data_IF_585977555331
#
_entry.id   IF_585977555331
#
_cell.length_a   1.000
_cell.length_b   1.000
_cell.length_c   1.000
_cell.angle_alpha   90.00
_cell.angle_beta   90.00
_cell.angle_gamma   90.00
#
_symmetry.space_group_name_H-M   'P 1'
#
loop_
_entity.id
_entity.type
_entity.pdbx_description
1 polymer ?
#
# COMPACT_ATOMS: atom_id res chain seq x y z
N UNK A 1 9.35 15.05 -3.33
CA UNK A 1 8.44 14.00 -3.48
C UNK A 1 8.48 13.35 -4.88
N UNK A 2 8.28 12.55 -5.72
CA UNK A 2 7.52 12.06 -6.59
C UNK A 2 6.86 10.61 -6.40
N UNK A 3 5.61 10.80 -7.04
CA UNK A 3 4.29 10.13 -6.50
C UNK A 3 3.80 9.63 -8.36
N UNK A 4 4.27 8.02 -8.87
CA UNK A 4 4.03 7.53 -9.99
C UNK A 4 2.48 6.28 -9.28
N UNK A 5 1.76 6.89 -10.56
CA UNK A 5 0.32 6.47 -10.13
C UNK A 5 0.43 5.40 -11.64
N UNK A 6 0.22 4.15 -11.46
CA UNK A 6 0.11 3.11 -12.26
C UNK A 6 -1.47 2.68 -12.57
N UNK A 7 -1.98 1.62 -13.39
CA UNK A 7 -3.03 1.33 -13.64
C UNK A 7 -3.69 0.37 -12.37
N UNK A 8 -2.72 -0.51 -12.19
CA UNK A 8 -2.74 -1.90 -11.00
C UNK A 8 -1.35 -2.19 -10.48
N UNK A 9 -1.41 -3.06 -9.49
CA UNK A 9 -0.44 -3.76 -8.61
C UNK A 9 0.46 -4.40 -9.26
N UNK A 10 0.35 -5.06 -10.62
CA UNK A 10 0.85 -5.52 -11.26
C UNK A 10 1.68 -4.35 -12.62
N UNK A 11 1.33 -3.05 -12.74
CA UNK A 11 2.24 -2.12 -14.12
C UNK A 11 2.71 -1.36 -12.61
N UNK A 12 2.82 -1.44 -11.06
CA UNK A 12 3.38 -1.22 -10.36
C UNK A 12 4.69 -1.58 -9.88
N UNK A 13 4.65 -2.90 -10.06
CA UNK A 13 5.71 -4.11 -10.10
C UNK A 13 6.96 -3.86 -11.29
N UNK A 14 5.93 -3.65 -12.67
CA UNK A 14 6.91 -3.48 -13.46
C UNK A 14 7.47 -2.50 -13.58
N UNK A 15 6.86 -0.70 -13.22
CA UNK A 15 7.83 0.34 -13.28
C UNK A 15 8.64 0.16 -11.98
N UNK A 16 8.50 -0.48 -10.74
CA UNK A 16 9.71 -0.48 -10.15
C UNK A 16 11.07 -1.32 -10.61
N UNK A 17 10.78 -2.36 -10.70
CA UNK A 17 11.50 -3.28 -10.97
C UNK A 17 12.44 -2.62 -12.38
N UNK A 18 11.78 -1.94 -13.12
CA UNK A 18 12.74 -1.49 -14.64
C UNK A 18 13.26 -0.03 -13.77
N UNK A 19 12.71 0.77 -12.63
CA UNK A 19 13.47 1.12 -11.99
C UNK A 19 14.79 1.34 -11.02
N UNK A 20 14.59 0.12 -10.30
CA UNK A 20 15.81 -0.56 -9.85
C UNK A 20 16.87 -1.03 -10.69
N UNK A 21 16.37 -2.04 -12.27
CA UNK A 21 17.24 -2.33 -13.13
C UNK A 21 17.88 -0.98 -13.57
N UNK A 22 17.50 0.31 -13.62
CA UNK A 22 18.27 1.28 -14.15
C UNK A 22 19.19 1.84 -13.20
N UNK A 23 18.66 2.15 -11.86
CA UNK A 23 19.69 2.77 -10.68
C UNK A 23 20.73 1.34 -10.80
N UNK A 24 20.80 0.09 -10.67
CA UNK A 24 21.86 -0.56 -10.68
C UNK A 24 22.71 -0.17 -11.99
N UNK A 25 22.14 -0.44 -12.96
CA UNK A 25 22.84 -0.17 -14.52
C UNK A 25 23.50 1.03 -14.33
N UNK A 26 22.76 2.21 -13.76
CA UNK A 26 23.52 3.61 -14.02
C UNK A 26 24.75 3.72 -13.28
N UNK A 27 24.71 2.68 -11.88
CA UNK A 27 25.56 2.74 -10.45
C UNK A 27 26.53 2.13 -10.70
N UNK A 28 26.37 1.38 -11.88
CA UNK A 28 27.46 0.34 -12.29
C UNK A 28 28.25 -1.00 -11.07
N UNK A 29 28.02 -1.30 -10.66
CA UNK A 29 28.58 -1.76 -9.29
C UNK A 29 29.76 -2.85 -9.61
N UNK A 30 30.32 -2.95 -8.53
CA UNK A 30 31.67 -3.33 -8.66
C UNK A 30 31.84 -4.37 -7.44
N UNK A 31 32.73 -5.05 -7.47
CA UNK A 31 33.16 -6.15 -6.01
C UNK A 31 33.32 -5.20 -4.81
N UNK A 32 34.50 -4.12 -5.01
CA UNK A 32 34.75 -3.05 -4.14
C UNK A 32 33.84 -1.49 -4.11
N UNK A 33 32.69 -1.99 -5.11
CA UNK A 33 31.90 -0.78 -4.97
C UNK A 33 30.22 -1.25 -5.68
N UNK A 34 29.98 -1.93 -4.03
CA UNK A 34 28.36 -2.84 -4.48
C UNK A 34 27.17 -1.81 -4.57
N UNK A 35 26.14 -2.10 -4.85
CA UNK A 35 25.01 -1.94 -5.07
C UNK A 35 24.24 -1.94 -4.01
N UNK A 36 24.11 -1.15 -2.64
CA UNK A 36 23.43 -1.66 -1.39
C UNK A 36 21.84 -0.93 -1.81
N UNK A 37 21.26 -2.03 -1.53
CA UNK A 37 19.81 -2.15 -1.93
C UNK A 37 19.23 -2.42 -0.67
N UNK A 38 17.98 -1.55 -0.15
CA UNK A 38 17.49 -1.94 1.20
C UNK A 38 16.11 -2.60 0.55
N UNK A 39 15.35 -4.00 0.83
CA UNK A 39 14.01 -4.91 0.52
C UNK A 39 13.03 -4.60 1.90
N UNK A 40 11.70 -5.02 1.03
CA UNK A 40 10.54 -5.46 1.92
C UNK A 40 10.29 -6.36 1.69
N UNK A 41 9.32 -7.35 2.83
CA UNK A 41 8.83 -8.27 2.30
C UNK A 41 7.22 -7.80 1.99
N UNK A 42 6.09 -9.29 2.40
CA UNK A 42 4.56 -8.47 2.21
C UNK A 42 4.55 -8.87 0.93
N UNK A 43 3.22 -9.00 0.24
CA UNK A 43 2.08 -8.88 -0.85
C UNK A 43 2.73 -8.08 -2.03
N UNK A 44 2.92 -6.45 -1.10
CA UNK A 44 2.93 -5.50 -2.03
C UNK A 44 4.17 -5.39 -3.14
N UNK A 45 5.59 -5.99 -2.67
CA UNK A 45 6.98 -6.30 -3.39
C UNK A 45 6.58 -7.29 -4.19
N UNK A 46 5.46 -8.35 -3.90
CA UNK A 46 6.00 -9.97 -4.74
C UNK A 46 5.84 -9.21 -6.92
N UNK A 47 5.11 -8.69 -6.76
CA UNK A 47 4.73 -8.24 -8.46
C UNK A 47 6.75 -7.69 -9.03
N UNK A 48 6.85 -6.85 -8.13
CA UNK A 48 8.41 -6.52 -8.54
C UNK A 48 9.38 -7.47 -8.50
N UNK A 49 9.40 -8.46 -7.66
CA UNK A 49 10.29 -9.33 -7.55
C UNK A 49 10.44 -10.33 -8.66
N UNK A 50 9.24 -10.92 -9.26
CA UNK A 50 8.61 -11.51 -10.38
C UNK A 50 9.20 -10.85 -11.72
N UNK A 51 9.13 -9.72 -11.86
CA UNK A 51 9.61 -8.69 -12.75
C UNK A 51 11.07 -8.92 -12.52
N UNK A 52 11.69 -8.50 -11.50
CA UNK A 52 13.02 -8.41 -11.28
C UNK A 52 14.19 -9.78 -11.99
N UNK A 53 13.66 -10.98 -11.19
CA UNK A 53 13.31 -12.22 -11.97
C UNK A 53 13.79 -12.82 -13.38
N UNK A 54 12.56 -11.71 -13.87
CA UNK A 54 12.43 -12.08 -15.40
C UNK A 54 13.08 -11.46 -16.34
N UNK A 55 13.80 -9.99 -15.60
CA UNK A 55 14.65 -9.30 -16.46
C UNK A 55 16.03 -9.71 -15.87
N UNK A 56 16.35 -10.99 -14.61
CA UNK A 56 17.92 -11.27 -14.70
C UNK A 56 18.10 -12.30 -15.71
N UNK A 57 16.81 -13.28 -15.73
CA UNK A 57 16.66 -14.64 -16.78
C UNK A 57 16.91 -14.42 -17.95
N UNK A 58 16.38 -13.58 -18.40
CA UNK A 58 16.85 -12.38 -19.94
C UNK A 58 17.94 -11.76 -20.10
N UNK A 59 18.61 -11.89 -18.68
CA UNK A 59 20.67 -11.66 -19.16
C UNK A 59 19.63 -9.72 -19.21
N UNK A 60 19.49 -9.33 -18.63
CA UNK A 60 19.15 -7.77 -18.69
C UNK A 60 19.58 -7.08 -17.14
N UNK A 61 19.68 -7.65 -16.18
CA UNK A 61 19.98 -7.44 -15.10
C UNK A 61 20.94 -8.84 -13.87
N UNK A 62 21.97 -8.04 -13.31
CA UNK A 62 22.60 -8.65 -12.70
C UNK A 62 22.81 -7.98 -11.00
N UNK A 63 22.82 -9.00 -10.09
CA UNK A 63 22.79 -9.08 -8.81
C UNK A 63 24.16 -9.61 -8.08
N UNK A 64 25.06 -10.10 -9.03
CA UNK A 64 26.33 -10.37 -8.79
C UNK A 64 26.97 -9.46 -7.45
N UNK A 65 27.36 -7.99 -8.01
CA UNK A 65 27.75 -6.96 -7.13
C UNK A 65 26.78 -6.39 -6.43
N UNK A 66 25.16 -6.92 -6.15
CA UNK A 66 24.41 -6.16 -5.25
C UNK A 66 24.58 -6.87 -3.85
N UNK A 67 24.75 -5.75 -2.64
CA UNK A 67 23.98 -6.03 -1.50
C UNK A 67 22.61 -5.86 -0.65
N UNK A 68 22.22 -6.92 -0.26
CA UNK A 68 20.62 -6.22 0.12
C UNK A 68 20.86 -6.39 1.67
N UNK A 69 19.48 -5.58 2.23
CA UNK A 69 19.41 -5.04 3.29
C UNK A 69 17.93 -5.21 3.59
N UNK A 70 17.52 -6.25 4.35
CA UNK A 70 15.99 -6.67 4.25
C UNK A 70 15.53 -5.76 5.93
N UNK A 71 14.29 -5.12 5.82
CA UNK A 71 14.16 -4.06 6.68
C UNK A 71 13.63 -5.08 8.48
N UNK A 72 13.31 -6.13 8.13
CA UNK A 72 12.43 -6.68 9.54
C UNK A 72 12.94 -8.52 9.38
N UNK A 73 12.84 -8.60 10.56
CA UNK A 73 12.45 -10.49 10.90
C UNK A 73 11.67 -11.01 11.97
N UNK A 74 11.04 -11.56 12.07
CA UNK A 74 10.36 -12.24 13.49
C UNK A 74 11.31 -12.12 14.66
N UNK A 75 11.55 -11.84 15.86
CA UNK A 75 11.40 -12.59 16.71
C UNK A 75 11.31 -14.77 17.03
N UNK A 76 12.18 -15.10 17.38
CA UNK A 76 11.85 -16.55 17.82
C UNK A 76 11.43 -17.46 16.84
N UNK A 77 11.60 -16.80 15.37
CA UNK A 77 10.69 -17.83 14.59
C UNK A 77 11.97 -18.11 13.73
N UNK A 78 12.19 -19.56 13.41
CA UNK A 78 13.71 -20.65 12.61
C UNK A 78 13.40 -19.67 10.87
N UNK A 79 14.58 -18.87 10.86
CA UNK A 79 14.85 -18.97 9.12
C UNK A 79 14.67 -19.93 8.30
N UNK A 80 14.47 -20.72 8.51
CA UNK A 80 14.08 -22.09 7.81
C UNK A 80 12.33 -22.31 7.65
N UNK A 81 11.74 -21.52 8.61
CA UNK A 81 10.01 -21.93 8.84
C UNK A 81 9.37 -20.62 7.66
N UNK A 82 8.10 -21.65 7.35
CA UNK A 82 8.09 -20.88 6.08
C UNK A 82 7.28 -19.57 5.90
N UNK A 83 6.80 -18.94 7.05
CA UNK A 83 6.50 -17.50 7.65
C UNK A 83 7.80 -16.36 8.06
N UNK A 84 8.98 -17.22 7.78
CA UNK A 84 9.71 -16.32 7.92
C UNK A 84 10.01 -15.40 6.92
N UNK A 85 10.57 -14.24 7.21
CA UNK A 85 11.27 -13.27 6.08
C UNK A 85 12.65 -13.85 5.44
N UNK A 86 13.29 -14.24 6.18
CA UNK A 86 14.44 -15.41 5.53
C UNK A 86 13.59 -16.41 4.79
N UNK A 87 13.13 -17.32 4.83
CA UNK A 87 12.12 -18.09 3.98
C UNK A 87 11.38 -17.34 2.69
N UNK A 88 10.71 -16.34 2.99
CA UNK A 88 10.22 -15.39 1.63
C UNK A 88 10.96 -15.24 0.57
N UNK A 89 11.70 -14.27 1.70
CA UNK A 89 13.08 -13.83 0.60
C UNK A 89 13.74 -15.02 -0.46
N UNK A 90 13.98 -15.96 0.07
CA UNK A 90 14.33 -17.06 -0.96
C UNK A 90 13.41 -17.61 -1.76
N UNK A 91 12.42 -17.78 -1.23
CA UNK A 91 11.54 -18.57 -2.07
C UNK A 91 11.17 -17.27 -3.50
N UNK A 92 11.09 -15.73 -3.02
CA UNK A 92 10.65 -14.88 -3.92
C UNK A 92 11.53 -14.31 -4.79
N UNK A 93 12.74 -14.21 -4.38
CA UNK A 93 14.02 -13.65 -4.90
C UNK A 93 15.28 -14.33 -5.24
N UNK A 94 15.74 -14.57 -3.82
CA UNK A 94 17.05 -14.72 -3.90
C UNK A 94 17.84 -15.85 -4.78
N UNK A 95 16.82 -17.33 -4.44
CA UNK A 95 17.44 -18.19 -5.27
C UNK A 95 16.98 -18.31 -6.53
N UNK A 96 16.35 -17.37 -7.14
CA UNK A 96 16.27 -17.05 -8.80
C UNK A 96 16.67 -16.17 -9.48
N UNK A 97 17.90 -15.25 -9.09
CA UNK A 97 19.27 -14.57 -9.27
C UNK A 97 20.20 -14.90 -8.82
N UNK A 98 21.05 -14.15 -9.58
CA UNK A 98 22.87 -14.28 -8.93
C UNK A 98 23.38 -13.73 -8.61
N UNK A 99 22.45 -13.30 -7.55
CA UNK A 99 23.00 -12.67 -5.87
C UNK A 99 24.05 -13.56 -4.84
N UNK A 100 25.21 -13.11 -4.49
CA UNK A 100 25.51 -14.31 -3.13
C UNK A 100 25.53 -14.14 -2.38
N UNK A 101 25.01 -15.76 -1.49
CA UNK A 101 24.32 -15.44 -0.61
C UNK A 101 24.98 -14.96 0.46
N UNK A 102 26.55 -13.92 0.43
CA UNK A 102 27.01 -13.79 1.39
C UNK A 102 27.03 -12.00 1.35
N UNK A 103 26.39 -11.07 0.17
CA UNK A 103 25.84 -10.06 0.40
C UNK A 103 24.04 -10.23 0.66
N UNK A 104 23.89 -10.97 1.33
CA UNK A 104 22.34 -11.07 1.48
C UNK A 104 22.16 -10.88 3.57
N UNK A 105 21.79 -9.61 3.86
CA UNK A 105 21.69 -9.22 5.27
C UNK A 105 20.30 -9.25 5.51
N UNK A 106 19.53 -10.23 6.27
CA UNK A 106 18.48 -10.29 6.91
C UNK A 106 18.82 -10.46 8.50
N UNK A 107 18.51 -9.58 9.29
CA UNK A 107 18.08 -9.37 11.24
C UNK A 107 17.81 -11.03 11.45
N UNK A 108 18.89 -11.29 12.18
CA UNK A 108 18.69 -12.91 12.82
C UNK A 108 17.45 -12.45 14.37
N UNK A 109 16.31 -12.83 13.83
CA UNK A 109 15.58 -12.94 15.22
C UNK A 109 15.60 -14.28 16.13
N UNK A 110 16.58 -15.03 15.95
CA UNK A 110 16.93 -15.60 16.75
C UNK A 110 18.56 -15.70 17.84
N UNK A 111 18.93 -14.69 17.59
CA UNK A 111 19.73 -14.17 18.22
C UNK A 111 19.74 -13.74 19.83
N UNK A 112 20.25 -14.48 20.34
CA UNK A 112 20.75 -14.31 22.03
C UNK A 112 20.40 -13.19 22.63
N UNK A 113 21.26 -12.01 21.98
CA UNK A 113 21.04 -10.40 22.90
C UNK A 113 20.22 -9.76 21.25
N UNK A 114 19.35 -9.86 21.19
CA UNK A 114 18.34 -9.08 19.87
C UNK A 114 18.73 -7.58 20.14
N UNK A 115 19.16 -6.63 21.15
CA UNK A 115 19.91 -5.67 20.81
C UNK A 115 20.92 -5.31 20.42
N UNK A 116 21.84 -6.50 20.56
CA UNK A 116 23.44 -6.33 20.08
C UNK A 116 23.50 -6.41 18.31
N UNK A 117 22.44 -7.82 18.32
CA UNK A 117 21.97 -7.97 16.22
C UNK A 117 21.69 -6.82 15.95
N UNK A 118 20.72 -6.18 16.67
CA UNK A 118 20.78 -4.87 15.78
C UNK A 118 21.25 -3.70 15.83
N UNK A 119 22.26 -3.22 16.78
CA UNK A 119 23.39 -2.36 16.93
C UNK A 119 24.27 -2.76 15.93
N UNK A 120 25.06 -4.18 15.38
CA UNK A 120 25.61 -4.84 14.52
C UNK A 120 24.92 -4.56 13.08
N UNK A 121 23.63 -4.39 13.20
CA UNK A 121 22.92 -4.54 11.65
C UNK A 121 23.13 -3.14 11.03
N UNK A 122 23.38 -2.07 12.24
CA UNK A 122 23.46 -0.62 11.80
C UNK A 122 24.81 -0.49 11.59
N UNK A 123 26.00 -0.88 12.48
CA UNK A 123 27.46 -1.08 11.96
C UNK A 123 27.51 -1.58 10.48
N UNK A 124 26.99 -2.39 10.17
CA UNK A 124 27.26 -3.29 9.14
C UNK A 124 26.62 -2.17 7.38
N UNK A 125 25.57 -2.13 7.59
CA UNK A 125 24.71 -0.87 6.99
C UNK A 125 25.98 0.92 6.93
N UNK A 126 26.44 0.83 7.73
CA UNK A 126 27.14 1.99 7.70
C UNK A 126 28.89 1.69 6.88
N UNK A 127 29.25 0.50 7.36
CA UNK A 127 30.47 -0.12 7.31
C UNK A 127 29.99 -0.20 4.98
N UNK A 128 29.27 -0.74 4.97
CA UNK A 128 28.49 -0.52 3.30
C UNK A 128 28.39 0.71 2.94
N UNK A 129 28.81 2.10 3.26
CA UNK A 129 28.68 3.20 3.11
C UNK A 129 27.46 3.80 3.13
N UNK A 130 26.53 3.11 3.84
CA UNK A 130 24.88 3.35 3.78
C UNK A 130 23.63 2.74 2.46
N UNK A 131 22.80 2.93 2.70
CA UNK A 131 21.91 2.23 1.72
C UNK A 131 21.67 3.25 0.19
N UNK A 132 21.92 2.59 -1.00
CA UNK A 132 21.67 3.05 -2.18
C UNK A 132 20.00 3.76 -2.71
N UNK A 133 19.34 1.89 -2.43
CA UNK A 133 18.01 2.56 -3.04
C UNK A 133 17.33 1.69 -1.46
N UNK A 134 16.18 1.71 -1.17
CA UNK A 134 15.86 1.41 0.23
C UNK A 134 14.22 1.33 -0.67
N UNK A 135 13.88 -0.03 -0.94
CA UNK A 135 12.65 -0.35 -1.29
C UNK A 135 11.42 -0.47 0.30
N UNK A 136 10.54 -0.01 -0.10
CA UNK A 136 9.84 -0.21 0.88
C UNK A 136 8.63 -0.29 0.83
N UNK A 137 7.82 -1.00 1.78
CA UNK A 137 5.96 -1.20 1.66
C UNK A 137 5.57 0.10 2.74
N UNK A 138 3.88 -0.19 2.83
CA UNK A 138 3.23 0.73 3.55
C UNK A 138 2.37 -0.28 4.30
N UNK A 139 1.78 -0.69 5.92
CA UNK A 139 0.78 -0.82 6.21
C UNK A 139 -0.42 0.18 6.09
N UNK A 140 -1.75 -0.81 6.36
CA UNK A 140 -3.15 0.32 6.38
C UNK A 140 -3.10 1.18 6.93
N UNK A 141 -2.38 1.39 8.34
CA UNK A 141 -2.79 2.16 9.51
C UNK A 141 -1.02 3.34 9.01
N UNK A 142 -0.42 3.54 8.00
CA UNK A 142 0.53 3.50 7.50
C UNK A 142 2.00 3.54 8.34
N UNK A 143 2.46 2.29 8.52
CA UNK A 143 3.67 1.85 9.09
C UNK A 143 4.98 1.36 7.73
N UNK A 144 6.09 1.90 7.98
CA UNK A 144 6.81 1.22 7.44
C UNK A 144 7.86 0.09 8.31
N UNK A 145 7.79 -0.97 7.41
CA UNK A 145 8.85 -2.43 8.13
C UNK A 145 7.98 -2.28 9.65
N UNK A 146 8.31 -2.76 10.55
CA UNK A 146 7.19 -2.49 11.97
C UNK A 146 7.42 -1.56 12.74
N UNK A 147 7.84 -0.60 12.02
CA UNK A 147 7.57 1.21 12.71
C UNK A 147 6.43 1.32 12.79
N UNK A 148 5.52 0.57 13.46
CA UNK A 148 3.91 0.91 13.87
C UNK A 148 3.65 2.35 14.70
N UNK A 149 2.46 3.12 14.42
CA UNK A 149 1.70 3.90 14.91
C UNK A 149 2.41 4.25 16.25
N UNK A 150 3.21 5.57 16.73
CA UNK A 150 3.30 6.11 17.88
C UNK A 150 5.15 6.17 17.81
N UNK A 151 5.76 5.19 16.86
CA UNK A 151 7.28 4.84 16.62
C UNK A 151 7.98 6.16 16.34
N UNK A 152 9.06 6.43 17.16
CA UNK A 152 9.87 7.42 16.91
C UNK A 152 10.13 7.72 15.80
N UNK A 153 10.40 8.93 14.69
CA UNK A 153 10.83 9.27 13.31
C UNK A 153 12.03 9.18 13.06
N UNK A 154 12.76 9.27 14.39
CA UNK A 154 14.37 8.86 14.10
C UNK A 154 14.82 7.77 14.92
N UNK A 155 13.97 6.74 14.81
CA UNK A 155 14.01 5.74 15.51
C UNK A 155 15.67 4.93 14.57
N UNK A 156 16.11 4.21 15.39
CA UNK A 156 16.80 2.92 14.50
C UNK A 156 16.45 1.69 14.70
N UNK A 157 17.22 1.05 14.03
CA UNK A 157 16.92 -0.36 14.10
C UNK A 157 16.98 -1.78 15.81
N UNK A 158 16.26 -2.07 15.85
CA UNK A 158 15.16 -2.12 17.55
C UNK A 158 14.47 -3.39 17.65
N UNK A 159 14.77 -3.72 18.49
CA UNK A 159 13.24 -4.92 19.12
C UNK A 159 12.07 -4.20 19.08
N UNK A 160 10.81 -4.83 18.53
CA UNK A 160 9.61 -3.74 18.42
C UNK A 160 8.54 -5.26 18.81
N UNK A 161 7.60 -4.87 19.84
CA UNK A 161 6.78 -5.67 20.37
C UNK A 161 5.70 -5.46 18.80
N UNK A 162 5.05 -5.94 18.69
CA UNK A 162 4.36 -5.99 17.42
C UNK A 162 2.61 -6.16 18.27
N UNK A 163 1.67 -4.62 17.47
CA UNK A 163 0.58 -4.46 17.62
C UNK A 163 -0.84 -5.33 18.15
N UNK A 164 -1.72 -5.45 18.71
CA UNK A 164 -2.68 -6.07 18.19
C UNK A 164 -3.43 -6.61 17.05
N UNK A 165 -3.44 -5.20 16.18
CA UNK A 165 -3.92 -5.52 14.83
C UNK A 165 -3.07 -5.92 13.78
N UNK A 166 -1.55 -6.08 14.07
CA UNK A 166 -0.48 -6.71 13.07
C UNK A 166 -0.62 -8.12 13.38
N UNK A 167 -0.56 -8.39 15.17
CA UNK A 167 -0.83 -9.98 15.00
C UNK A 167 -2.11 -10.51 14.39
N UNK A 168 -3.01 -9.80 14.51
CA UNK A 168 -4.76 -10.08 13.64
C UNK A 168 -4.49 -10.33 12.27
N UNK A 169 -3.89 -9.08 12.05
CA UNK A 169 -4.02 -9.45 10.13
C UNK A 169 -2.56 -10.23 9.79
N UNK A 170 -1.94 -10.99 10.97
CA UNK A 170 -0.41 -12.07 10.25
C UNK A 170 -1.46 -12.89 10.83
N UNK A 171 -2.16 -12.99 11.86
CA UNK A 171 -2.58 -14.33 11.99
C UNK A 171 -3.05 -15.76 10.79
N UNK A 172 -3.67 -15.06 9.73
CA UNK A 172 -3.90 -15.84 8.61
C UNK A 172 -2.96 -16.60 8.05
N UNK A 173 -0.87 -16.05 8.34
CA UNK A 173 0.12 -16.81 7.77
C UNK A 173 0.36 -17.59 8.45
N UNK A 174 -0.45 -17.82 9.55
CA UNK A 174 -0.12 -18.71 10.94
C UNK A 174 -1.30 -19.93 11.48
N UNK A 175 -1.83 -20.15 10.31
CA UNK A 175 -2.96 -21.07 10.55
C UNK A 175 -4.41 -20.25 11.03
N UNK A 176 -4.78 -19.09 11.52
CA UNK A 176 -5.49 -18.37 11.88
C UNK A 176 -5.66 -18.26 13.57
N UNK A 177 -4.71 -18.68 13.89
CA UNK A 177 -4.29 -18.67 15.65
C UNK A 177 -3.17 -17.40 15.54
N UNK A 178 -3.70 -16.84 16.19
CA UNK A 178 -3.17 -15.82 17.01
C UNK A 178 -2.09 -15.64 18.23
N UNK A 179 -2.42 -16.98 18.74
CA UNK A 179 -1.42 -17.33 19.69
C UNK A 179 -0.01 -17.74 18.93
N UNK A 180 0.24 -17.79 17.65
CA UNK A 180 1.07 -18.80 16.93
C UNK A 180 2.14 -17.48 16.67
N UNK A 181 1.54 -16.25 16.20
CA UNK A 181 1.75 -15.44 15.66
C UNK A 181 3.27 -15.11 16.60
N UNK A 182 4.66 -14.67 15.82
CA UNK A 182 5.27 -14.56 17.02
C UNK A 182 4.93 -12.63 17.74
N UNK A 183 5.35 -12.84 19.13
CA UNK A 183 4.93 -11.20 19.20
C UNK A 183 6.22 -10.09 19.35
N UNK A 184 6.89 -10.68 18.93
CA UNK A 184 7.82 -9.49 18.51
C UNK A 184 8.66 -9.61 17.02
N UNK A 185 9.73 -8.70 16.69
CA UNK A 185 10.28 -8.38 15.25
C UNK A 185 11.09 -7.56 15.76
N UNK A 186 12.46 -8.26 14.99
CA UNK A 186 13.67 -6.87 14.81
C UNK A 186 12.99 -6.39 13.43
N UNK A 187 13.30 -4.92 13.53
CA UNK A 187 13.18 -3.92 12.51
C UNK A 187 13.88 -2.78 12.19
N UNK A 188 14.68 -2.34 11.32
CA UNK A 188 14.90 -1.66 10.60
C UNK A 188 14.28 0.13 11.39
N UNK A 189 14.95 1.13 11.73
CA UNK A 189 14.25 2.09 12.31
C UNK A 189 13.93 3.11 11.25
N UNK A 190 12.77 3.95 11.37
CA UNK A 190 12.17 5.27 10.63
C UNK A 190 13.73 6.36 10.13
N UNK A 191 14.60 6.37 11.16
CA UNK A 191 15.59 7.27 10.85
C UNK A 191 16.83 6.00 10.02
N UNK A 192 17.20 4.77 10.01
CA UNK A 192 17.78 3.75 9.50
C UNK A 192 17.34 3.71 7.43
N UNK A 193 15.93 4.00 7.67
CA UNK A 193 15.74 3.78 5.85
C UNK A 193 15.32 5.41 5.55
N UNK A 194 15.24 6.26 6.34
CA UNK A 194 15.84 7.45 5.76
C UNK A 194 16.86 8.07 5.94
N UNK A 195 17.92 7.77 5.87
CA UNK A 195 19.58 7.82 6.06
C UNK A 195 19.90 7.33 4.82
N UNK A 196 19.06 6.22 3.59
CA UNK A 196 19.12 5.67 2.48
C UNK A 196 19.45 7.53 1.69
N UNK A 197 20.55 6.83 0.43
CA UNK A 197 20.09 8.25 -0.56
C UNK A 197 19.12 8.46 -1.52
N UNK A 198 18.11 7.12 -1.54
CA UNK A 198 16.99 7.26 -1.83
C UNK A 198 15.79 6.15 -1.36
N UNK A 199 14.54 6.38 -1.55
CA UNK A 199 13.48 5.81 -0.50
C UNK A 199 12.63 5.70 -1.53
N UNK A 200 12.04 4.62 -1.65
CA UNK A 200 10.93 3.93 -3.12
C UNK A 200 9.94 3.62 -2.20
N UNK A 201 8.65 3.84 -1.88
CA UNK A 201 7.38 2.97 -1.24
C UNK A 201 6.90 2.43 -2.73
N UNK A 202 6.25 1.22 -2.25
CA UNK A 202 5.29 1.08 -2.91
C UNK A 202 3.45 0.76 -2.08
N UNK A 203 2.69 0.96 -2.78
CA UNK A 203 1.58 1.26 -2.26
C UNK A 203 0.69 0.62 -2.96
N UNK A 204 -0.12 -0.20 -2.70
CA UNK A 204 -1.40 -1.29 -3.76
C UNK A 204 -2.45 -1.07 -3.05
N UNK A 205 -3.51 -0.81 -3.91
CA UNK A 205 -4.61 -1.37 -3.64
C UNK A 205 -5.75 -0.58 -2.34
N UNK A 206 -6.69 -0.76 -2.20
CA UNK A 206 -7.85 0.04 -1.61
C UNK A 206 -7.43 0.29 -0.36
N UNK A 207 -7.25 -0.62 0.18
CA UNK A 207 -6.99 -0.91 2.06
C UNK A 207 -5.78 0.45 2.11
N UNK A 208 -4.88 0.39 1.23
CA UNK A 208 -3.78 1.67 1.75
C UNK A 208 -4.28 3.04 0.86
N UNK A 209 -5.32 3.37 1.05
CA UNK A 209 -5.78 4.57 -0.10
C UNK A 209 -5.53 5.90 1.04
N UNK A 210 -6.18 5.36 2.78
CA UNK A 210 -6.38 6.07 3.87
C UNK A 210 -4.88 6.34 4.02
N UNK A 211 -3.90 5.49 4.52
CA UNK A 211 -2.40 5.51 4.37
C UNK A 211 -1.80 6.04 3.25
N UNK A 212 -2.21 6.20 2.11
CA UNK A 212 -1.04 6.69 0.88
C UNK A 212 -1.88 8.68 1.44
N UNK A 213 -3.34 8.86 1.41
CA UNK A 213 -3.65 10.16 1.71
C UNK A 213 -2.78 10.75 2.79
N UNK A 214 -3.01 10.31 4.37
CA UNK A 214 -2.56 10.47 5.50
C UNK A 214 -0.45 10.71 5.19
N UNK A 215 -0.15 10.28 4.38
CA UNK A 215 1.45 10.47 4.15
C UNK A 215 1.49 11.38 3.40
N UNK A 216 0.92 12.09 2.42
CA UNK A 216 1.26 12.73 1.02
C UNK A 216 0.31 14.06 1.37
N UNK A 217 -1.04 13.90 1.84
CA UNK A 217 -1.41 15.15 2.14
C UNK A 217 -1.75 16.03 3.59
N UNK A 218 -1.14 15.02 4.17
CA UNK A 218 -1.31 15.88 6.02
C UNK A 218 0.07 16.25 6.43
N UNK A 219 0.38 16.33 7.45
CA UNK A 219 1.70 16.90 8.04
C UNK A 219 1.70 15.47 8.50
N UNK A 220 3.89 15.94 8.61
CA UNK A 220 4.49 14.38 9.46
C UNK A 220 3.64 14.76 10.88
N UNK A 221 3.19 12.87 10.94
CA UNK A 221 3.28 12.13 11.89
C UNK A 221 3.70 11.49 12.30
N UNK A 222 3.73 10.86 13.85
CA UNK A 222 4.75 9.41 14.23
C UNK A 222 3.52 8.63 13.88
N UNK A 223 2.17 8.55 13.57
CA UNK A 223 0.99 7.56 13.63
C UNK A 223 0.99 7.38 12.44
N UNK A 224 1.60 7.81 11.53
CA UNK A 224 1.59 7.32 9.92
C UNK A 224 3.18 7.31 9.50
N UNK A 225 3.69 6.29 10.10
CA UNK A 225 5.40 6.69 9.76
C UNK A 225 6.00 6.63 8.66
N UNK A 226 5.42 6.36 7.60
CA UNK A 226 5.53 6.70 5.67
C UNK A 226 5.38 8.47 6.29
N UNK A 227 4.77 9.10 6.57
CA UNK A 227 4.86 10.37 6.70
C UNK A 227 6.42 11.37 6.50
N UNK A 228 7.74 10.57 7.30
CA UNK A 228 8.55 11.08 7.35
C UNK A 228 9.17 11.47 5.86
N UNK A 229 8.56 10.51 4.63
CA UNK A 229 9.25 10.85 3.78
C UNK A 229 8.97 11.95 2.77
N UNK A 230 7.73 12.99 3.76
CA UNK A 230 8.11 13.90 3.11
C UNK A 230 9.61 14.99 3.33
N UNK A 231 9.96 14.96 4.53
CA UNK A 231 11.73 15.47 4.57
C UNK A 231 12.57 14.32 4.03
N UNK A 232 12.19 13.57 3.52
CA UNK A 232 13.66 12.70 2.33
C UNK A 232 13.83 13.61 1.35
N UNK A 233 15.45 14.27 0.96
CA UNK A 233 15.59 14.68 0.04
C UNK A 233 15.55 14.33 -1.23
N UNK A 234 15.42 12.40 -1.25
CA UNK A 234 14.55 11.66 -2.76
C UNK A 234 13.79 10.38 -2.34
N UNK A 235 12.70 11.08 -2.10
CA UNK A 235 11.44 9.93 -1.50
C UNK A 235 10.45 9.65 -3.24
N UNK A 236 10.52 8.46 -3.39
CA UNK A 236 9.44 8.24 -4.77
C UNK A 236 8.78 7.34 -3.51
N UNK A 237 7.09 7.83 -4.22
CA UNK A 237 6.25 6.77 -4.13
C UNK A 237 5.42 5.80 -5.38
N UNK A 238 5.30 4.76 -5.38
CA UNK A 238 4.94 4.40 -6.71
C UNK A 238 3.15 3.80 -6.36
N UNK A 239 2.26 3.59 -6.88
CA UNK A 239 0.72 3.36 -6.58
C UNK A 239 0.42 2.90 -7.73
N UNK A 240 -1.27 2.31 -7.34
CA UNK A 240 -1.94 2.09 -8.05
C UNK A 240 -2.80 2.99 -7.95
N UNK A 241 -4.10 2.83 -8.83
CA UNK A 241 -4.97 3.96 -8.70
C UNK A 241 -5.88 3.94 -7.95
N UNK A 242 -6.12 2.46 -7.36
CA UNK A 242 -7.23 1.93 -6.02
C UNK A 242 -6.84 2.53 -4.94
N UNK A 243 -5.08 2.77 -4.55
CA UNK A 243 -4.10 3.08 -3.50
C UNK A 243 -4.52 5.02 -3.75
N UNK A 244 -5.08 5.81 -4.48
CA UNK A 244 -5.48 7.34 -4.42
C UNK A 244 -7.02 7.47 -4.32
N UNK A 245 -7.82 6.64 -3.64
CA UNK A 245 -8.93 6.65 -3.67
C UNK A 245 -9.64 8.00 -2.81
N UNK A 246 -8.59 7.91 -1.81
CA UNK A 246 -8.93 9.24 -0.62
C UNK A 246 -8.27 10.35 -1.05
N UNK A 247 -7.49 10.48 -2.01
CA UNK A 247 -6.47 11.42 -2.25
C UNK A 247 -7.39 12.53 -3.28
N UNK A 248 -7.22 13.38 -2.76
CA UNK A 248 -7.38 14.93 -3.57
C UNK A 248 -7.39 14.57 -5.09
N UNK A 249 -8.27 15.12 -6.34
CA UNK A 249 -8.14 15.03 -7.48
C UNK A 249 -7.47 16.37 -8.04
N UNK A 250 -6.97 17.18 -7.33
CA UNK A 250 -6.17 17.82 -7.88
C UNK A 250 -4.14 17.45 -7.35
N UNK A 251 -3.97 16.46 -6.54
CA UNK A 251 -2.65 16.17 -6.05
C UNK A 251 -2.74 14.92 -6.83
N UNK A 252 -3.45 14.11 -7.53
CA UNK A 252 -3.16 13.11 -8.07
C UNK A 252 -2.92 13.77 -9.71
N UNK A 253 -3.94 14.28 -10.16
CA UNK A 253 -3.71 15.20 -11.48
C UNK A 253 -2.30 16.10 -11.65
N UNK A 254 -2.21 16.52 -10.62
CA UNK A 254 -0.41 17.36 -10.38
C UNK A 254 0.19 16.22 -10.78
N UNK A 255 0.16 14.94 -9.92
CA UNK A 255 1.53 13.80 -10.20
C UNK A 255 1.46 13.29 -11.27
N UNK A 256 0.03 12.83 -12.11
CA UNK A 256 0.21 12.44 -13.40
C UNK A 256 0.33 12.86 -14.17
N UNK A 257 0.42 14.68 -14.54
CA UNK A 257 1.08 15.29 -15.25
C UNK A 257 2.48 15.87 -15.67
N UNK A 258 2.72 15.06 -14.48
CA UNK A 258 4.62 14.88 -14.26
C UNK A 258 5.09 14.05 -14.82
N UNK A 259 4.52 13.26 -14.66
CA UNK A 259 5.13 11.20 -15.13
C UNK A 259 5.62 11.32 -16.13
N UNK A 260 5.39 12.07 -17.52
CA UNK A 260 5.79 11.87 -18.62
C UNK A 260 7.25 12.74 -18.45
N UNK A 261 7.33 13.44 -17.69
CA UNK A 261 8.78 14.20 -17.17
C UNK A 261 9.53 13.58 -16.59
N UNK A 262 8.87 12.61 -15.68
CA UNK A 262 9.73 11.85 -14.97
C UNK A 262 10.24 10.74 -15.24
N UNK A 263 9.50 10.00 -16.55
CA UNK A 263 10.20 8.99 -17.16
C UNK A 263 11.00 9.34 -18.44
N UNK A 264 10.76 10.35 -18.59
CA UNK A 264 12.18 10.73 -19.98
C UNK A 264 13.17 11.39 -18.74
N UNK A 265 13.18 11.57 -17.74
CA UNK A 265 14.51 11.61 -16.79
C UNK A 265 15.12 10.59 -16.29
N UNK A 266 14.44 9.67 -16.62
CA UNK A 266 14.97 8.16 -16.45
C UNK A 266 14.99 7.14 -16.94
N UNK A 267 15.00 7.82 -18.41
CA UNK A 267 15.07 6.69 -19.43
C UNK A 267 14.86 5.23 -19.49
N UNK A 268 13.37 5.34 -19.11
CA UNK A 268 12.82 4.42 -18.32
C UNK A 268 12.17 4.25 -20.16
N UNK A 269 11.54 2.71 -20.39
CA UNK A 269 10.89 2.56 -22.06
C UNK A 269 9.34 3.43 -21.25
N UNK A 270 9.28 4.23 -22.48
CA UNK A 270 7.86 5.07 -22.89
C UNK A 270 6.46 3.83 -23.18
N UNK A 271 6.78 2.75 -23.67
CA UNK A 271 6.14 2.04 -24.24
C UNK A 271 5.01 1.37 -22.93
N UNK A 272 3.92 1.56 -22.96
CA UNK A 272 2.90 1.39 -21.90
C UNK A 272 2.75 1.98 -20.39
N UNK A 273 3.21 3.25 -20.29
CA UNK A 273 3.39 3.99 -19.12
C UNK A 273 2.74 5.11 -19.30
N UNK A 274 2.28 5.74 -20.68
CA UNK A 274 1.50 6.91 -20.90
C UNK A 274 0.44 6.95 -20.72
N UNK A 275 0.08 7.93 -19.36
CA UNK A 275 -0.90 8.73 -18.88
C UNK A 275 -1.75 9.75 -20.70
N UNK A 276 -2.50 10.11 -20.11
CA UNK A 276 -2.96 10.47 -21.80
C UNK A 276 -2.22 12.38 -21.89
N UNK A 277 -0.83 12.60 -22.84
CA UNK A 277 -0.81 13.24 -22.46
C UNK A 277 -1.51 14.50 -23.36
N UNK A 278 -1.31 15.71 -22.61
CA UNK A 278 -2.25 17.17 -23.13
C UNK A 278 -1.46 18.16 -23.71
N UNK A 279 -0.91 17.33 -25.04
CA UNK A 279 -0.21 18.25 -26.04
C UNK A 279 -1.23 18.92 -26.90
N UNK A 280 -1.53 20.19 -27.20
CA UNK A 280 -1.74 21.11 -28.35
C UNK A 280 -0.83 20.87 -29.71
N UNK A 281 -0.88 20.30 -30.30
CA UNK A 281 -0.54 20.19 -31.78
C UNK A 281 -1.11 19.92 -32.59
N UNK A 282 -1.46 20.10 -33.89
CA UNK A 282 -2.18 20.33 -35.15
C UNK A 282 -1.46 19.10 -35.72
N UNK A 283 -2.27 18.11 -36.30
CA UNK A 283 -2.57 17.88 -37.72
C UNK A 283 -3.53 16.10 -38.21
N UNK A 284 -4.43 16.51 -38.98
CA UNK A 284 -4.99 15.58 -39.36
C UNK A 284 -4.90 14.20 -39.85
N UNK A 285 -5.74 13.36 -39.10
CA UNK A 285 -5.83 11.87 -38.80
C UNK A 285 -6.46 11.33 -38.41
N UNK A 286 -7.58 10.39 -39.20
CA UNK A 286 -8.45 9.63 -38.86
C UNK A 286 -9.12 9.45 -36.95
N UNK A 287 -10.82 9.82 -37.00
CA UNK A 287 -11.41 9.87 -36.24
C UNK A 287 -12.33 8.83 -35.59
N UNK A 288 -11.73 8.35 -34.22
CA UNK A 288 -12.59 7.33 -33.28
C UNK A 288 -13.72 7.89 -33.03
N UNK A 289 -15.43 7.26 -33.83
CA UNK A 289 -16.07 7.90 -33.37
C UNK A 289 -16.64 7.63 -31.70
N UNK A 290 -16.99 9.06 -31.61
CA UNK A 290 -17.86 9.25 -30.11
C UNK A 290 -19.16 7.92 -30.21
N UNK A 291 -19.89 6.79 -29.04
CA UNK A 291 -20.35 6.21 -28.86
C UNK A 291 -21.80 6.81 -29.31
N UNK A 292 -22.66 6.47 -30.03
CA UNK A 292 -23.73 6.29 -30.14
C UNK A 292 -24.56 7.40 -29.26
N UNK A 293 -25.79 8.17 -29.52
CA UNK A 293 -26.43 8.12 -28.38
C UNK A 293 -27.37 7.59 -28.14
N UNK A 294 -27.46 6.92 -26.64
CA UNK A 294 -29.07 5.69 -26.54
C UNK A 294 -29.95 6.17 -26.93
N UNK A 295 -30.91 4.91 -27.26
CA UNK A 295 -32.23 5.16 -28.05
C UNK A 295 -33.05 5.98 -27.17
N UNK A 296 -34.55 6.42 -27.61
CA UNK A 296 -35.19 7.00 -26.73
C UNK A 296 -35.65 6.29 -26.02
N UNK A 297 -36.47 5.07 -25.71
CA UNK A 297 -36.67 3.89 -24.48
C UNK A 297 -35.76 3.41 -23.69
N UNK A 298 -34.01 3.69 -24.28
CA UNK A 298 -32.94 3.38 -22.83
C UNK A 298 -32.87 5.10 -22.46
N UNK A 299 -33.26 6.11 -22.99
CA UNK A 299 -33.58 7.53 -22.06
C UNK A 299 -34.82 7.59 -20.79
N UNK A 300 -35.51 7.31 -21.56
CA UNK A 300 -36.51 7.19 -20.65
C UNK A 300 -36.11 6.10 -19.48
N UNK A 301 -36.05 5.10 -19.62
CA UNK A 301 -35.69 4.04 -18.61
C UNK A 301 -34.79 4.87 -17.14
N UNK A 302 -33.72 5.66 -17.93
CA UNK A 302 -32.70 6.02 -17.04
C UNK A 302 -33.08 7.36 -15.86
N UNK A 303 -34.07 8.03 -17.02
CA UNK A 303 -34.71 8.92 -16.14
C UNK A 303 -35.75 8.70 -15.69
N UNK A 304 -36.37 7.95 -15.48
CA UNK A 304 -37.37 7.37 -14.96
C UNK A 304 -36.79 6.97 -13.56
N UNK A 305 -35.53 6.32 -13.58
CA UNK A 305 -34.89 5.68 -12.61
C UNK A 305 -34.19 6.59 -11.71
N UNK A 306 -34.03 7.99 -12.10
CA UNK A 306 -32.65 9.19 -11.90
C UNK A 306 -34.46 9.94 -10.79
N UNK A 307 -35.42 10.03 -11.47
CA UNK A 307 -36.95 10.38 -10.45
C UNK A 307 -37.19 9.95 -9.25
N UNK A 308 -36.89 8.61 -9.00
CA UNK A 308 -37.39 7.93 -7.90
C UNK A 308 -36.09 7.96 -6.87
N UNK A 309 -36.06 9.12 -6.04
CA UNK A 309 -35.12 9.48 -5.27
C UNK A 309 -35.60 9.17 -3.40
N UNK A 310 -36.08 7.70 -3.34
CA UNK A 310 -36.08 7.11 -1.73
C UNK A 310 -35.48 5.59 -2.23
N UNK A 311 -34.95 4.82 -0.90
CA UNK A 311 -34.64 4.07 -0.49
C UNK A 311 -34.25 3.09 -1.40
N UNK A 312 -32.88 2.30 -0.66
CA UNK A 312 -32.07 1.35 -2.12
C UNK A 312 -33.16 -0.01 -2.90
N UNK A 313 -34.30 -0.42 -2.25
CA UNK A 313 -35.09 -1.35 -2.53
C UNK A 313 -35.88 -0.50 -3.80
N UNK A 314 -36.46 0.40 -3.74
CA UNK A 314 -37.37 1.14 -4.39
C UNK A 314 -36.11 1.18 -6.07
N UNK A 315 -34.95 1.76 -6.14
CA UNK A 315 -34.03 1.81 -7.25
C UNK A 315 -34.19 0.31 -7.58
N UNK A 316 -33.62 -0.23 -6.66
CA UNK A 316 -33.54 -1.84 -7.70
C UNK A 316 -34.39 -2.10 -8.06
N UNK A 317 -36.04 -2.19 -7.55
CA UNK A 317 -37.01 -2.69 -8.43
C UNK A 317 -37.21 -1.92 -9.66
N UNK A 318 -36.80 -0.46 -9.88
CA UNK A 318 -37.52 0.42 -10.64
C UNK A 318 -35.81 -0.52 -11.95
N UNK A 319 -34.64 -0.41 -11.44
CA UNK A 319 -33.54 -1.11 -12.33
C UNK A 319 -34.63 -2.72 -13.29
N UNK A 320 -34.90 -3.24 -12.28
CA UNK A 320 -35.41 -4.82 -12.47
C UNK A 320 -36.70 -4.62 -13.87
N UNK A 321 -37.48 -3.40 -13.50
CA UNK A 321 -38.94 -3.01 -14.45
C UNK A 321 -38.03 -2.69 -15.68
N UNK A 322 -36.55 -1.79 -15.74
CA UNK A 322 -36.22 -1.39 -16.78
C UNK A 322 -35.77 -2.33 -17.50
N UNK A 323 -34.53 -3.36 -17.13
CA UNK A 323 -34.19 -4.31 -17.38
C UNK A 323 -34.89 -5.34 -18.65
N UNK A 324 -35.60 -5.56 -17.77
CA UNK A 324 -37.10 -6.34 -18.28
C UNK A 324 -37.97 -5.73 -19.94
N UNK A 325 -38.27 -4.46 -19.69
CA UNK A 325 -38.17 -3.70 -20.58
C UNK A 325 -37.32 -3.57 -21.80
N UNK A 326 -35.81 -3.39 -21.52
CA UNK A 326 -34.99 -3.41 -22.78
C UNK A 326 -34.74 -4.98 -23.03
N UNK A 327 -35.00 -5.65 -22.38
CA UNK A 327 -34.51 -7.36 -22.79
C UNK A 327 -35.98 -7.90 -24.21
N UNK A 328 -36.76 -6.71 -23.75
CA UNK A 328 -38.26 -7.25 -24.47
C UNK A 328 -38.54 -6.73 -25.88
N UNK A 329 -37.62 -5.16 -25.81
CA UNK A 329 -37.88 -4.41 -27.01
C UNK A 329 -36.92 -4.72 -28.00
N UNK A 330 -37.05 -5.17 -29.25
CA UNK A 330 -36.23 -6.12 -30.30
C UNK A 330 -35.70 -4.79 -30.92
N UNK A 331 -35.53 -3.84 -31.14
CA UNK A 331 -35.33 -2.14 -31.52
C UNK A 331 -34.37 -1.74 -30.53
N UNK A 332 -33.73 -1.97 -29.17
CA UNK A 332 -32.89 -2.33 -28.56
C UNK A 332 -31.46 -2.89 -28.93
N UNK A 333 -30.20 -2.29 -29.59
CA UNK A 333 -29.35 -2.85 -29.95
C UNK A 333 -28.18 -3.52 -28.38
N UNK A 334 -27.73 -4.29 -28.74
CA UNK A 334 -27.01 -5.06 -27.44
C UNK A 334 -26.10 -4.24 -26.62
N UNK A 335 -25.45 -3.34 -27.28
CA UNK A 335 -24.73 -2.12 -27.28
C UNK A 335 -25.12 -0.88 -26.28
N UNK A 336 -26.31 -0.43 -27.10
CA UNK A 336 -27.54 0.29 -26.08
C UNK A 336 -27.66 0.28 -24.91
N UNK A 337 -28.09 -1.36 -24.78
CA UNK A 337 -28.67 -2.04 -23.58
C UNK A 337 -27.76 -2.26 -22.77
N UNK A 338 -26.70 -2.19 -22.79
CA UNK A 338 -25.15 -2.58 -22.07
C UNK A 338 -24.57 -1.09 -21.65
N UNK A 339 -25.10 0.21 -22.34
CA UNK A 339 -24.83 1.36 -21.80
C UNK A 339 -25.80 2.03 -20.81
N UNK A 340 -27.00 1.74 -20.91
CA UNK A 340 -28.24 1.76 -20.51
C UNK A 340 -28.17 1.44 -19.00
N UNK A 341 -27.32 -0.01 -18.98
CA UNK A 341 -27.16 -0.95 -17.76
C UNK A 341 -26.42 0.06 -17.10
N UNK A 342 -25.06 -0.06 -17.66
CA UNK A 342 -23.93 0.65 -16.86
C UNK A 342 -24.25 2.14 -16.16
N UNK A 343 -25.01 2.82 -16.76
CA UNK A 343 -25.21 4.54 -16.65
C UNK A 343 -26.48 3.77 -15.37
N UNK A 344 -27.33 2.90 -15.00
CA UNK A 344 -28.32 2.50 -14.25
C UNK A 344 -27.27 1.91 -13.00
N UNK A 345 -26.43 0.91 -13.17
CA UNK A 345 -25.72 0.83 -12.33
C UNK A 345 -24.68 1.69 -11.61
N UNK A 346 -24.22 2.76 -12.44
CA UNK A 346 -23.79 4.06 -11.40
C UNK A 346 -24.82 5.17 -10.70
N UNK A 347 -26.43 5.38 -11.21
CA UNK A 347 -27.30 6.09 -10.70
C UNK A 347 -27.72 4.77 -8.97
N UNK A 348 -27.54 3.50 -9.15
CA UNK A 348 -27.98 2.82 -7.66
C UNK A 348 -26.79 3.21 -7.07
N UNK A 349 -25.43 3.20 -7.24
CA UNK A 349 -23.80 2.97 -6.37
C UNK A 349 -24.05 4.70 -5.82
N UNK A 350 -24.88 5.83 -6.56
CA UNK A 350 -24.77 6.90 -5.79
C UNK A 350 -26.59 6.92 -4.66
N UNK A 351 -27.41 5.88 -4.74
CA UNK A 351 -28.34 5.88 -3.87
C UNK A 351 -28.12 5.44 -2.54
N UNK A 352 -27.32 4.64 -2.08
CA UNK A 352 -27.04 4.50 -0.80
C UNK A 352 -26.75 5.40 0.27
N UNK A 353 -27.68 5.91 1.39
CA UNK A 353 -27.40 6.58 2.35
C UNK A 353 -26.47 6.13 3.55
N UNK A 354 -25.56 7.30 3.79
CA UNK A 354 -24.50 6.93 4.82
C UNK A 354 -25.39 6.97 5.92
N UNK A 355 -25.22 5.95 6.70
CA UNK A 355 -25.89 5.43 7.88
C UNK A 355 -25.45 4.40 8.32
N UNK A 356 -24.19 4.46 9.14
CA UNK A 356 -23.58 3.16 10.40
C UNK A 356 -22.65 4.53 11.12
N UNK A 357 -22.86 5.02 11.48
CA UNK A 357 -22.35 5.85 12.89
C UNK A 357 -23.55 6.48 13.54
N UNK A 358 -23.24 6.32 14.79
CA UNK A 358 -24.08 6.23 15.48
C UNK A 358 -25.85 6.03 15.77
N UNK A 359 -25.81 4.79 16.71
CA UNK A 359 -26.45 4.21 17.63
C UNK A 359 -26.52 2.85 18.42
N UNK A 360 -25.25 2.78 19.56
CA UNK A 360 -25.60 1.95 20.71
C UNK A 360 -25.84 2.51 21.49
N UNK A 361 -26.45 3.37 21.94
CA UNK A 361 -26.84 4.20 23.41
C UNK A 361 -28.61 4.31 23.14
N UNK A 362 -29.07 3.76 24.18
CA UNK A 362 -30.48 3.91 24.23
C UNK A 362 -31.87 3.37 24.16
N UNK A 363 -32.14 2.02 24.69
CA UNK A 363 -33.07 2.10 24.38
C UNK A 363 -33.63 0.79 25.57
N UNK A 364 -34.28 1.66 26.69
CA UNK A 364 -34.81 0.95 27.99
C UNK A 364 -36.10 0.42 27.44
N UNK A 365 -36.50 -0.85 28.23
CA UNK A 365 -37.71 -0.81 29.10
C UNK A 365 -37.92 -2.76 29.19
N UNK A 366 -37.72 -2.82 30.20
CA UNK A 366 -38.86 -4.40 30.13
C UNK A 366 -38.03 -5.88 31.75
N UNK A 367 -37.52 -5.38 32.83
CA UNK A 367 -37.92 -5.86 34.19
C UNK A 367 -37.63 -5.26 35.31
N UNK A 368 -37.87 -5.39 36.37
CA UNK A 368 -37.51 -5.18 37.57
C UNK A 368 -36.40 -5.83 37.99
N UNK A 369 -35.82 -5.52 39.37
CA UNK A 369 -35.92 -6.00 40.65
C UNK A 369 -35.69 -5.84 41.79
N UNK A 370 -35.91 -5.86 42.62
CA UNK A 370 -36.36 -4.93 44.29
C UNK A 370 -35.24 -4.72 44.89
N UNK A 371 -36.05 -4.24 45.85
CA UNK A 371 -35.02 -2.66 47.51
C UNK A 371 -33.97 -3.78 48.22
N UNK A 372 -32.99 -2.93 48.70
CA UNK A 372 -32.36 -3.37 49.74
C UNK A 372 -30.83 -2.96 50.04
N UNK A 373 -30.76 -1.43 50.08
CA UNK A 373 -30.60 -1.37 51.34
C UNK A 373 -28.48 -1.11 51.79
N UNK A 374 -27.75 -0.17 51.25
CA UNK A 374 -27.04 0.52 52.51
C UNK A 374 -25.81 -0.14 52.43
N UNK A 375 -24.56 0.35 52.18
CA UNK A 375 -23.93 1.61 53.20
C UNK A 375 -22.40 1.80 53.02
N UNK A 376 -22.32 3.19 53.33
CA UNK A 376 -21.18 3.80 52.89
C UNK A 376 -19.79 3.57 53.40
N UNK A 377 -18.91 3.75 52.49
CA UNK A 377 -17.30 4.33 53.59
C UNK A 377 -16.95 5.11 52.55
N UNK A 378 -17.09 6.12 52.50
CA UNK A 378 -15.69 7.78 52.48
C UNK A 378 -14.68 7.43 53.61
N UNK A 379 -13.55 7.35 52.97
CA UNK A 379 -12.52 8.25 54.20
C UNK A 379 -11.19 7.07 54.02
N UNK A 380 -10.48 8.35 53.72
CA UNK A 380 -9.47 9.03 53.45
C UNK A 380 -8.43 9.77 52.65
N UNK A 381 -8.26 10.60 52.04
CA UNK A 381 -6.45 11.23 51.34
C UNK A 381 -5.97 12.05 52.39
N UNK A 382 -4.57 11.58 53.10
CA UNK A 382 -3.94 12.40 53.35
C UNK A 382 -2.57 12.04 52.98
N UNK A 383 -1.98 13.16 52.36
CA UNK A 383 -0.70 13.79 52.71
C UNK A 383 0.62 12.94 52.94
N UNK A 384 1.64 12.91 51.72
CA UNK A 384 2.93 12.99 52.28
C UNK A 384 3.73 13.91 51.12
N UNK A 385 4.26 15.39 51.66
CA UNK A 385 5.28 15.64 50.99
C UNK A 385 6.20 15.72 51.96
N UNK A 386 7.54 15.80 50.99
CA UNK A 386 9.16 16.12 52.03
C UNK A 386 9.74 15.12 52.79
N UNK A 387 10.34 14.81 52.97
CA UNK A 387 11.83 14.65 53.08
C UNK A 387 12.45 13.59 51.66
#
# INVERSE_FOLDING_TARGET
>A
MRLVVQEDAESVGEWVAHYVQERIRRFKPTAERPFVLGLPTGSSPLPTYRKLVELHKSGQLSFEHVVTVNMDEYVGLSPTHEQSYHAFMWTNLFEHIDIRPENVHILDGMAEDLQAECDKYEAMIEDLGGIELFLGGIGPDGHIAFNEPGSSLCSRTRVKTLAYDTIVANSRFFGGDIAKVPTMALTVGVGTVMDAREVLVIITGVSKALALHKCIEEGVSHMWTVSCLQQHPRACIACDEDATLECKVKTIRYFKGLQDTQLKLLQLPMEGYGGTSLTRGSSTGSAAAAPAPLSSTARMAVQEARKDRLSASSVMAAMSRAAERLSDDRSVSSVDGANAFRELATVAARGKPAAAAAASAGASSGRAPKRGADDASRSAAKRARDV
#
